data_IF_578071232007
#
_entry.id   IF_578071232007
#
_cell.length_a   1.000
_cell.length_b   1.000
_cell.length_c   1.000
_cell.angle_alpha   90.00
_cell.angle_beta   90.00
_cell.angle_gamma   90.00
#
_symmetry.space_group_name_H-M   'P 1'
#
loop_
_entity.id
_entity.type
_entity.pdbx_description
1 polymer ?
#
# COMPACT_ATOMS: atom_id res chain seq x y z
N UNK A 1 32.27 9.71 -8.22
CA UNK A 1 30.86 9.67 -8.67
C UNK A 1 30.22 11.04 -7.39
N UNK A 2 29.76 11.92 -8.38
CA UNK A 2 28.62 13.06 -7.73
C UNK A 2 27.18 12.95 -7.11
N UNK A 3 26.56 11.82 -6.30
CA UNK A 3 25.61 11.81 -6.18
C UNK A 3 24.33 12.68 -5.86
N UNK A 4 25.02 13.60 -5.90
CA UNK A 4 23.59 14.82 -5.97
C UNK A 4 22.90 15.00 -6.93
N UNK A 5 23.13 14.34 -7.95
CA UNK A 5 22.25 14.70 -8.91
C UNK A 5 21.28 12.91 -9.00
N UNK A 6 21.40 12.47 -8.20
CA UNK A 6 20.42 11.19 -8.82
C UNK A 6 18.84 11.46 -7.93
N UNK A 7 18.31 12.46 -7.55
CA UNK A 7 17.46 12.84 -6.42
C UNK A 7 16.48 12.89 -7.95
N UNK A 8 15.04 12.98 -6.97
CA UNK A 8 13.94 13.06 -7.96
C UNK A 8 13.42 14.20 -7.39
N UNK A 9 12.99 15.14 -8.38
CA UNK A 9 11.66 16.05 -7.82
C UNK A 9 10.25 15.18 -7.43
N UNK A 10 9.94 15.64 -5.97
CA UNK A 10 8.96 15.29 -5.68
C UNK A 10 7.96 16.20 -4.81
N UNK A 11 6.55 16.13 -4.88
CA UNK A 11 5.60 16.85 -4.18
C UNK A 11 4.56 16.32 -3.53
N UNK A 12 4.13 15.95 -2.28
CA UNK A 12 3.49 15.68 -2.17
C UNK A 12 1.79 16.36 -2.28
N UNK A 13 0.97 16.11 -2.87
CA UNK A 13 0.06 17.33 -2.71
C UNK A 13 -1.21 16.57 -2.59
N UNK A 14 -2.57 17.11 -2.07
CA UNK A 14 -3.74 16.94 -1.93
C UNK A 14 -4.84 17.68 -2.40
N UNK A 15 -5.57 16.94 -2.84
CA UNK A 15 -7.55 17.93 -3.09
C UNK A 15 -7.27 19.09 -1.83
N UNK A 16 -7.83 20.09 -2.56
CA UNK A 16 -8.30 21.51 -1.42
C UNK A 16 -9.16 20.97 -0.15
N UNK A 17 -9.70 19.96 -0.65
CA UNK A 17 -10.64 19.30 0.60
C UNK A 17 -10.18 18.94 2.22
N UNK A 18 -9.12 18.06 1.49
CA UNK A 18 -8.00 17.13 2.42
C UNK A 18 -7.51 18.08 3.50
N UNK A 19 -7.90 17.73 4.83
CA UNK A 19 -7.19 18.46 5.85
C UNK A 19 -6.64 17.50 7.09
N UNK A 20 -6.00 17.98 7.94
CA UNK A 20 -4.96 17.34 8.78
C UNK A 20 -4.07 16.08 8.35
N UNK A 21 -3.73 15.62 7.18
CA UNK A 21 -3.06 14.88 6.32
C UNK A 21 -2.12 15.03 7.04
N UNK A 22 -1.29 13.55 7.21
CA UNK A 22 -0.41 12.80 7.91
C UNK A 22 0.87 12.96 6.29
N UNK A 23 2.07 12.89 7.23
CA UNK A 23 3.49 12.62 6.54
C UNK A 23 3.54 11.15 5.72
N UNK A 24 3.57 11.97 4.32
CA UNK A 24 3.83 10.79 3.16
C UNK A 24 5.04 10.06 3.08
N UNK A 25 5.09 9.20 3.59
CA UNK A 25 6.64 8.30 3.83
C UNK A 25 6.38 6.78 3.97
N UNK A 26 7.60 6.51 3.54
CA UNK A 26 7.97 4.67 4.00
C UNK A 26 8.67 4.86 5.56
N UNK A 27 8.26 3.87 6.10
CA UNK A 27 9.05 4.19 7.44
C UNK A 27 9.95 2.42 7.26
N UNK A 28 11.35 2.45 7.05
CA UNK A 28 11.66 1.36 6.73
C UNK A 28 13.19 1.73 7.76
N UNK A 29 13.23 0.93 9.31
CA UNK A 29 13.69 1.29 9.86
C UNK A 29 15.24 0.42 10.19
N UNK A 30 15.56 -0.40 8.58
CA UNK A 30 16.68 -1.28 8.90
C UNK A 30 16.99 -1.31 7.19
N UNK A 31 16.63 -0.19 6.69
CA UNK A 31 17.22 -0.07 5.59
C UNK A 31 17.03 -1.24 4.68
N UNK A 32 15.84 -1.94 4.48
CA UNK A 32 15.31 -3.30 3.66
C UNK A 32 15.46 -2.91 2.22
N UNK A 33 15.32 -1.38 1.96
CA UNK A 33 14.96 -1.07 0.33
C UNK A 33 15.80 -0.38 -0.12
N UNK A 34 17.39 -0.52 0.42
CA UNK A 34 18.50 -0.20 -0.10
C UNK A 34 18.85 -1.14 -1.26
N UNK A 35 18.83 -2.87 -1.46
CA UNK A 35 18.81 -3.42 -2.35
C UNK A 35 18.02 -3.26 -3.61
N UNK A 36 16.71 -2.26 -3.92
CA UNK A 36 15.66 -2.22 -4.40
C UNK A 36 16.12 -1.17 -4.97
N UNK A 37 16.34 0.21 -4.13
CA UNK A 37 17.25 1.50 -4.56
C UNK A 37 18.38 1.07 -5.42
N UNK A 38 19.39 0.54 -5.00
CA UNK A 38 20.14 0.73 -6.20
C UNK A 38 20.04 0.04 -7.31
N UNK A 39 19.44 -1.27 -7.62
CA UNK A 39 18.54 -1.62 -9.26
C UNK A 39 18.06 -0.81 -9.64
N UNK A 40 16.91 0.03 -9.10
CA UNK A 40 16.19 1.05 -9.54
C UNK A 40 17.45 2.61 -10.05
N UNK A 41 18.13 2.79 -9.37
CA UNK A 41 19.78 3.76 -9.68
C UNK A 41 20.38 3.03 -10.69
N UNK A 42 21.10 1.91 -11.08
CA UNK A 42 21.70 1.58 -12.07
C UNK A 42 20.98 1.18 -13.32
N UNK A 43 19.19 1.09 -13.32
CA UNK A 43 18.68 1.24 -14.41
C UNK A 43 18.57 2.63 -14.98
N UNK A 44 17.90 3.79 -14.18
CA UNK A 44 17.77 4.79 -14.30
C UNK A 44 19.01 5.53 -15.02
N UNK A 45 20.36 5.13 -14.50
CA UNK A 45 21.74 5.77 -14.48
C UNK A 45 22.29 4.66 -15.90
N UNK A 46 21.74 3.81 -17.09
CA UNK A 46 21.76 3.36 -17.98
C UNK A 46 23.15 2.10 -17.72
N UNK A 47 23.15 2.13 -16.55
CA UNK A 47 24.35 0.73 -15.93
C UNK A 47 23.78 -0.80 -15.76
N UNK A 48 22.42 -0.86 -16.12
CA UNK A 48 21.59 -2.14 -16.05
C UNK A 48 20.59 -1.89 -17.17
N UNK A 49 20.62 -3.30 -17.53
CA UNK A 49 19.35 -3.45 -19.05
C UNK A 49 18.66 -4.25 -17.73
N UNK A 50 18.23 -4.73 -17.03
CA UNK A 50 17.98 -5.81 -16.19
C UNK A 50 16.77 -4.75 -15.76
N UNK A 51 15.54 -6.04 -16.11
CA UNK A 51 14.08 -5.22 -15.18
C UNK A 51 13.80 -5.27 -13.92
N UNK A 52 13.70 -4.22 -12.97
CA UNK A 52 13.23 -4.29 -11.86
C UNK A 52 11.88 -4.92 -11.27
N UNK A 53 11.34 -5.97 -10.84
CA UNK A 53 10.52 -6.55 -11.09
C UNK A 53 9.49 -6.10 -9.53
N UNK A 54 8.15 -5.55 -9.09
CA UNK A 54 7.11 -5.29 -7.89
C UNK A 54 6.37 -5.96 -8.25
N UNK A 55 6.00 -6.53 -7.53
CA UNK A 55 4.65 -7.35 -7.30
C UNK A 55 3.79 -6.27 -6.36
N UNK A 56 2.30 -5.97 -6.19
CA UNK A 56 1.60 -5.44 -5.41
C UNK A 56 0.49 -6.43 -5.35
N UNK A 57 0.21 -7.20 -4.19
CA UNK A 57 -0.62 -7.97 -3.69
C UNK A 57 -1.81 -7.32 -2.91
N UNK A 58 -3.27 -7.81 -3.22
CA UNK A 58 -4.40 -7.18 -2.10
C UNK A 58 -5.79 -7.27 -2.55
N UNK A 59 -6.40 -6.62 -2.05
CA UNK A 59 -8.01 -6.71 -2.15
C UNK A 59 -8.69 -6.27 -3.36
N UNK A 60 -9.69 -5.91 -3.00
CA UNK A 60 -10.52 -5.28 -3.93
C UNK A 60 -10.17 -3.93 -4.79
N UNK A 61 -9.09 -3.20 -4.13
CA UNK A 61 -8.82 -1.82 -3.97
C UNK A 61 -7.17 -2.19 -4.85
N UNK A 62 -6.54 -3.55 -4.66
CA UNK A 62 -5.46 -3.50 -5.98
C UNK A 62 -5.94 -4.50 -7.07
N UNK A 63 -7.43 -5.36 -6.77
CA UNK A 63 -8.16 -5.64 -8.04
C UNK A 63 -8.31 -4.67 -9.09
N UNK A 64 -8.84 -3.39 -8.73
CA UNK A 64 -9.39 -2.79 -9.25
C UNK A 64 -8.49 -1.78 -10.38
N UNK A 65 -7.22 -2.20 -10.06
CA UNK A 65 -5.95 -2.32 -11.29
C UNK A 65 -5.72 -0.32 -11.08
N UNK A 66 -6.16 0.10 -10.75
CA UNK A 66 -6.02 1.78 -11.38
C UNK A 66 -5.09 2.21 -10.18
N UNK A 67 -5.09 2.18 -8.73
CA UNK A 67 -4.71 2.49 -7.62
C UNK A 67 -2.88 1.27 -7.91
N UNK A 68 -2.57 0.33 -8.15
CA UNK A 68 -1.09 -0.47 -8.14
C UNK A 68 -0.88 0.30 -9.69
N UNK A 69 -1.82 0.44 -11.14
CA UNK A 69 -1.26 0.76 -11.83
C UNK A 69 -0.64 2.44 -12.18
N UNK A 70 -1.17 2.87 -11.61
CA UNK A 70 -0.74 4.52 -11.29
C UNK A 70 0.78 4.89 -10.53
N UNK A 71 0.58 3.93 -9.57
CA UNK A 71 1.98 4.01 -9.09
C UNK A 71 3.48 3.32 -10.23
N UNK A 72 2.46 2.10 -10.44
CA UNK A 72 3.84 1.18 -11.72
C UNK A 72 4.14 2.19 -12.82
N UNK A 73 3.49 2.84 -13.46
CA UNK A 73 3.50 3.49 -14.34
C UNK A 73 4.32 4.97 -14.71
N UNK A 74 4.38 5.41 -13.12
CA UNK A 74 5.09 6.91 -12.74
C UNK A 74 6.52 5.97 -12.26
N UNK A 75 6.52 4.74 -11.53
CA UNK A 75 7.83 4.74 -11.47
C UNK A 75 8.86 3.65 -12.61
N UNK A 76 7.31 3.77 -13.67
CA UNK A 76 8.44 2.96 -14.81
C UNK A 76 8.76 4.23 -15.46
N UNK A 77 8.10 5.36 -15.82
CA UNK A 77 7.99 6.82 -16.41
C UNK A 77 9.55 7.21 -15.90
N UNK A 78 9.96 7.05 -14.28
CA UNK A 78 10.75 7.49 -13.96
C UNK A 78 12.24 6.75 -13.60
N UNK A 79 11.92 6.04 -13.66
CA UNK A 79 13.63 4.57 -13.99
C UNK A 79 13.42 3.98 -14.85
N UNK A 80 12.42 3.66 -15.68
CA UNK A 80 12.89 2.80 -16.84
C UNK A 80 12.18 1.63 -17.21
N UNK A 81 13.26 0.73 -16.78
CA UNK A 81 12.72 -0.75 -17.38
C UNK A 81 12.47 -1.20 -15.28
N UNK A 82 10.90 -1.14 -15.07
CA UNK A 82 10.33 -1.31 -14.20
C UNK A 82 9.37 -2.12 -14.45
N UNK A 83 9.05 -3.80 -14.04
CA UNK A 83 7.74 -4.01 -14.60
C UNK A 83 6.59 -4.27 -12.79
N UNK A 84 5.79 -3.53 -12.80
CA UNK A 84 5.01 -3.36 -11.61
C UNK A 84 3.94 -4.02 -11.90
N UNK A 85 3.96 -5.16 -11.67
CA UNK A 85 2.43 -6.08 -11.66
C UNK A 85 1.31 -5.93 -10.16
N UNK A 86 0.55 -6.51 -10.69
CA UNK A 86 -0.85 -6.36 -9.65
C UNK A 86 -1.40 -7.70 -9.43
N UNK A 87 -1.70 -8.60 -8.31
CA UNK A 87 -2.78 -9.42 -7.47
C UNK A 87 -3.42 -9.28 -6.37
N UNK A 88 -4.71 -8.86 -7.49
CA UNK A 88 -5.59 -8.22 -6.27
C UNK A 88 -7.05 -9.63 -6.54
N UNK A 89 -7.44 -9.34 -5.52
CA UNK A 89 -8.69 -10.40 -5.07
C UNK A 89 -9.94 -9.89 -4.06
N UNK A 90 -10.94 -9.86 -5.03
CA UNK A 90 -12.57 -8.98 -4.27
C UNK A 90 -12.42 -9.55 -2.85
N UNK A 91 -12.77 -9.05 -1.64
CA UNK A 91 -13.09 -9.61 -0.70
C UNK A 91 -11.74 -10.37 0.32
N UNK A 92 -10.68 -10.06 -0.53
CA UNK A 92 -9.28 -10.81 -0.15
C UNK A 92 -9.06 -9.79 1.43
N UNK A 93 -8.49 -11.37 2.56
CA UNK A 93 -8.00 -10.60 3.57
C UNK A 93 -6.17 -11.50 3.30
N UNK A 94 -5.29 -11.08 4.45
CA UNK A 94 -4.29 -11.88 3.96
C UNK A 94 -4.32 -13.25 4.42
N UNK A 95 -5.35 -13.95 4.68
CA UNK A 95 -5.50 -15.55 4.52
C UNK A 95 -5.97 -15.99 3.11
N UNK A 96 -6.07 -14.89 2.06
CA UNK A 96 -6.65 -15.44 0.93
C UNK A 96 -5.53 -15.93 0.32
N UNK A 97 -4.27 -15.11 0.65
CA UNK A 97 -3.10 -15.14 0.02
C UNK A 97 -2.60 -16.55 0.38
N UNK A 98 -2.49 -16.96 1.67
CA UNK A 98 -1.90 -18.03 2.41
C UNK A 98 -2.10 -19.16 1.58
N UNK A 99 -3.15 -19.61 0.74
CA UNK A 99 -2.86 -20.65 0.09
C UNK A 99 -2.05 -21.22 -1.48
N UNK A 100 -1.38 -22.50 -0.95
CA UNK A 100 -0.11 -22.97 -1.69
C UNK A 100 0.08 -22.54 -2.84
N UNK A 101 -0.80 -22.50 -4.28
CA UNK A 101 -1.01 -21.97 -5.03
C UNK A 101 -0.80 -20.61 -5.63
N UNK A 102 -1.27 -19.78 -4.46
CA UNK A 102 -1.00 -18.45 -4.52
C UNK A 102 0.35 -17.95 -4.10
N UNK A 103 1.20 -18.75 -2.88
CA UNK A 103 2.21 -18.44 -2.90
C UNK A 103 3.40 -19.01 -3.57
N UNK A 104 3.27 -19.81 -4.78
CA UNK A 104 3.68 -20.44 -5.40
C UNK A 104 3.64 -19.48 -7.11
N UNK A 105 2.57 -18.96 -7.21
CA UNK A 105 2.01 -18.21 -8.22
C UNK A 105 3.17 -16.72 -7.77
N UNK A 106 3.09 -16.13 -6.77
CA UNK A 106 3.82 -14.91 -5.97
C UNK A 106 5.71 -15.39 -6.35
N UNK A 107 5.88 -16.58 -5.97
CA UNK A 107 7.36 -16.71 -5.97
C UNK A 107 7.54 -16.64 -7.21
N UNK A 108 6.78 -17.30 -8.18
CA UNK A 108 6.81 -18.00 -9.60
C UNK A 108 7.63 -16.11 -10.55
N UNK A 109 6.92 -15.13 -10.23
CA UNK A 109 7.00 -14.28 -10.72
C UNK A 109 8.01 -13.10 -10.00
N UNK A 110 9.54 -14.11 -9.33
CA UNK A 110 10.72 -13.34 -8.58
C UNK A 110 10.33 -11.89 -8.83
N UNK A 111 9.51 -11.40 -7.42
CA UNK A 111 9.77 -9.97 -7.49
C UNK A 111 10.81 -9.58 -6.89
N UNK A 112 11.32 -8.42 -6.43
CA UNK A 112 12.01 -7.84 -5.81
C UNK A 112 12.25 -6.96 -4.46
N UNK A 113 10.13 -6.49 -5.08
CA UNK A 113 9.93 -5.64 -4.30
C UNK A 113 8.28 -6.26 -4.05
N UNK A 114 8.19 -6.77 -2.88
CA UNK A 114 6.46 -7.00 -2.46
C UNK A 114 5.84 -5.91 -1.97
N UNK A 115 4.58 -5.64 -2.33
CA UNK A 115 3.26 -4.82 -1.47
C UNK A 115 2.98 -5.51 -0.90
N UNK A 116 2.03 -5.80 0.01
CA UNK A 116 1.22 -6.10 0.75
C UNK A 116 -0.13 -5.08 1.21
N UNK A 117 -1.03 -4.73 0.56
CA UNK A 117 -2.33 -4.09 0.90
C UNK A 117 -3.76 -4.79 1.45
N UNK A 118 -3.69 -5.10 2.39
CA UNK A 118 -5.03 -5.36 3.11
C UNK A 118 -5.53 -4.46 4.53
N UNK A 119 -6.51 -5.22 5.14
CA UNK A 119 -6.96 -4.63 6.10
C UNK A 119 -8.13 -3.93 6.10
N UNK A 120 -9.17 -3.66 5.18
CA UNK A 120 -9.98 -3.44 4.72
C UNK A 120 -11.35 -4.14 5.12
N UNK A 121 -10.92 -5.49 4.71
CA UNK A 121 -11.95 -6.58 4.62
C UNK A 121 -11.81 -6.95 6.26
N UNK A 122 -10.88 -7.24 6.57
CA UNK A 122 -10.75 -7.32 7.78
C UNK A 122 -11.41 -6.52 9.35
N UNK A 123 -11.23 -4.78 8.57
CA UNK A 123 -11.79 -4.07 9.97
C UNK A 123 -13.44 -3.85 9.53
N UNK A 124 -14.05 -4.34 8.29
CA UNK A 124 -15.31 -4.67 8.41
C UNK A 124 -15.92 -6.08 8.62
N UNK A 125 -15.04 -7.16 9.31
CA UNK A 125 -15.59 -8.05 10.28
C UNK A 125 -16.25 -7.16 11.35
N UNK A 126 -17.46 -7.65 11.67
CA UNK A 126 -17.95 -6.53 12.94
C UNK A 126 -17.31 -7.49 14.38
N UNK A 127 -16.65 -8.62 14.27
CA UNK A 127 -16.18 -9.11 15.16
C UNK A 127 -14.41 -8.93 15.17
N UNK A 128 -13.86 -8.06 14.64
CA UNK A 128 -12.85 -7.65 14.35
C UNK A 128 -11.87 -8.02 15.99
N UNK A 129 -10.89 -8.36 15.54
CA UNK A 129 -9.66 -8.61 16.75
C UNK A 129 -8.40 -8.85 16.08
N UNK A 130 -7.94 -7.97 17.12
CA UNK A 130 -6.47 -7.26 16.89
C UNK A 130 -5.34 -8.51 16.68
N UNK A 131 -5.42 -9.86 17.94
CA UNK A 131 -4.69 -10.73 17.56
C UNK A 131 -4.74 -11.86 16.08
N UNK A 132 -6.21 -11.63 16.59
CA UNK A 132 -6.53 -12.46 15.21
C UNK A 132 -5.92 -12.15 13.25
N UNK A 133 -5.91 -10.98 13.52
CA UNK A 133 -5.68 -9.79 12.13
C UNK A 133 -3.90 -10.14 12.34
N UNK A 134 -3.17 -10.09 13.49
CA UNK A 134 -1.93 -9.94 13.45
C UNK A 134 -1.15 -11.21 13.36
N UNK A 135 -2.07 -12.26 13.43
CA UNK A 135 -1.56 -13.79 13.25
C UNK A 135 -1.94 -14.14 12.06
N UNK A 136 -2.67 -13.53 11.42
CA UNK A 136 -3.17 -14.12 9.58
C UNK A 136 -1.97 -13.04 9.23
N UNK A 137 -1.70 -12.14 9.38
CA UNK A 137 -0.47 -11.32 8.63
C UNK A 137 0.82 -11.95 8.67
N UNK A 138 1.08 -12.41 9.90
CA UNK A 138 2.33 -13.30 10.43
C UNK A 138 2.34 -14.53 9.81
N UNK A 139 1.34 -15.95 9.29
CA UNK A 139 1.02 -16.75 8.61
C UNK A 139 1.40 -16.52 7.35
N UNK A 140 0.78 -15.32 6.74
CA UNK A 140 1.23 -14.87 5.17
C UNK A 140 2.74 -14.70 4.72
N UNK A 141 2.93 -13.80 6.12
CA UNK A 141 4.67 -13.51 5.78
C UNK A 141 5.43 -14.36 6.05
N UNK A 142 5.12 -15.03 6.74
CA UNK A 142 6.02 -16.48 7.13
C UNK A 142 5.58 -17.21 5.82
N UNK A 143 5.10 -17.63 5.39
CA UNK A 143 5.25 -18.28 3.79
C UNK A 143 5.26 -17.97 3.10
N UNK A 144 5.40 -16.29 2.36
CA UNK A 144 6.45 -15.57 1.15
C UNK A 144 7.53 -15.57 1.83
N UNK A 145 7.91 -15.29 3.00
CA UNK A 145 9.83 -15.92 3.47
C UNK A 145 10.25 -17.25 3.25
N UNK A 146 9.21 -17.99 3.61
CA UNK A 146 9.93 -19.29 3.08
C UNK A 146 10.03 -19.10 1.82
N UNK A 147 9.67 -18.97 0.95
CA UNK A 147 9.91 -19.00 -0.48
C UNK A 147 10.33 -17.37 -1.65
N UNK A 148 10.41 -16.71 -0.93
CA UNK A 148 10.91 -15.10 -0.98
C UNK A 148 12.04 -14.83 0.20
N UNK A 149 13.42 -15.16 0.83
CA UNK A 149 13.74 -15.04 1.91
C UNK A 149 14.48 -13.89 1.94
N UNK A 150 14.30 -12.67 1.53
CA UNK A 150 15.55 -11.65 0.65
C UNK A 150 14.71 -10.77 -0.06
N UNK A 151 13.26 -10.94 -0.04
CA UNK A 151 12.46 -10.31 -0.81
C UNK A 151 12.03 -9.47 0.50
N UNK A 152 12.17 -7.79 0.27
CA UNK A 152 11.91 -6.39 1.05
C UNK A 152 10.10 -6.68 0.50
N UNK A 153 9.26 -6.35 2.24
CA UNK A 153 7.61 -6.86 2.16
C UNK A 153 7.28 -5.28 2.65
N UNK A 154 7.04 -4.66 1.87
CA UNK A 154 5.72 -3.47 2.15
C UNK A 154 4.82 -3.81 2.31
N UNK A 155 3.88 -3.07 3.70
CA UNK A 155 2.63 -3.32 4.17
C UNK A 155 2.27 -1.93 3.92
N UNK A 156 0.91 -2.17 3.38
CA UNK A 156 0.48 -0.65 3.76
C UNK A 156 -1.22 -0.80 4.26
N UNK A 157 -1.16 0.41 4.93
CA UNK A 157 -2.39 0.40 5.44
C UNK A 157 -4.18 0.95 4.77
N UNK A 158 -5.10 0.01 5.20
CA UNK A 158 -6.47 0.23 4.69
C UNK A 158 -6.45 2.28 3.94
N UNK A 159 -7.06 2.90 3.20
CA UNK A 159 -7.22 4.43 3.26
C UNK A 159 -8.66 4.76 3.68
N UNK A 160 -9.03 3.69 4.35
CA UNK A 160 -10.25 4.65 5.55
C UNK A 160 -11.76 3.95 4.72
N UNK A 161 -12.60 3.52 5.28
CA UNK A 161 -14.31 3.40 5.31
C UNK A 161 -15.26 3.26 5.77
N UNK A 162 -16.53 3.42 5.33
CA UNK A 162 -17.73 3.50 6.29
C UNK A 162 -18.48 2.12 6.45
N UNK A 163 -19.11 1.72 7.82
CA UNK A 163 -19.70 0.46 7.79
C UNK A 163 -21.22 1.03 7.29
N UNK A 164 -21.69 0.12 6.86
CA UNK A 164 -23.35 -0.02 6.39
C UNK A 164 -24.37 -0.10 7.56
N UNK A 165 -25.55 0.65 8.03
CA UNK A 165 -26.84 0.41 8.32
C UNK A 165 -28.00 -0.09 7.56
N UNK A 166 -28.80 -0.82 7.87
CA UNK A 166 -30.00 -1.36 7.37
C UNK A 166 -31.04 -0.73 7.84
N UNK A 167 -31.65 0.49 7.45
CA UNK A 167 -32.91 0.88 8.11
C UNK A 167 -34.51 -0.04 7.78
N UNK A 168 -35.53 0.33 8.82
CA UNK A 168 -36.82 -0.24 8.42
C UNK A 168 -37.04 1.08 7.40
N UNK A 169 -37.47 0.43 6.01
CA UNK A 169 -37.87 0.64 4.79
C UNK A 169 -36.75 0.80 3.86
N UNK A 170 -35.96 0.09 3.56
CA UNK A 170 -34.53 0.12 2.50
C UNK A 170 -33.72 1.13 2.82
N UNK A 171 -34.03 1.76 3.49
CA UNK A 171 -33.03 3.07 3.35
C UNK A 171 -31.15 2.52 3.64
N UNK A 172 -30.38 2.96 3.32
CA UNK A 172 -29.40 2.47 4.00
C UNK A 172 -28.62 3.60 4.76
N UNK A 173 -27.73 3.77 6.00
CA UNK A 173 -27.15 5.02 6.27
C UNK A 173 -25.57 4.78 6.94
N UNK A 174 -25.11 5.26 6.87
CA UNK A 174 -23.62 5.09 7.00
C UNK A 174 -22.65 5.78 8.16
N UNK A 175 -21.60 5.27 8.54
CA UNK A 175 -21.24 5.21 9.14
C UNK A 175 -19.45 5.09 9.62
N UNK A 176 -18.70 5.85 9.78
CA UNK A 176 -17.11 5.75 9.88
C UNK A 176 -17.07 4.62 10.36
N UNK A 177 -16.18 3.58 10.15
CA UNK A 177 -15.55 2.25 10.26
C UNK A 177 -14.36 2.27 11.20
N UNK A 178 -15.13 2.83 12.64
CA UNK A 178 -13.85 2.90 13.69
C UNK A 178 -12.86 1.65 13.94
N UNK A 179 -13.24 0.19 13.29
CA UNK A 179 -12.32 -0.93 13.26
C UNK A 179 -10.88 -0.29 11.89
N UNK A 180 -11.40 0.18 10.77
CA UNK A 180 -10.41 0.67 10.06
C UNK A 180 -8.94 1.46 10.41
N UNK A 181 -9.36 2.28 11.62
CA UNK A 181 -8.51 2.80 12.61
C UNK A 181 -7.54 1.54 13.23
N UNK A 182 -8.00 0.63 14.02
CA UNK A 182 -7.71 -0.46 14.82
C UNK A 182 -6.83 -1.46 14.06
N UNK A 183 -7.13 -1.56 12.42
CA UNK A 183 -6.55 -2.60 11.54
C UNK A 183 -5.20 -1.86 11.07
N UNK A 184 -5.08 -0.43 11.04
CA UNK A 184 -3.91 0.49 10.25
C UNK A 184 -3.04 -0.04 11.53
N UNK A 185 -3.40 0.61 12.96
CA UNK A 185 -2.48 0.18 14.36
C UNK A 185 -2.08 -1.23 14.44
N UNK A 186 -2.73 -2.01 13.77
CA UNK A 186 -2.58 -3.53 13.87
C UNK A 186 -1.71 -3.75 12.88
N UNK A 187 -1.29 -3.24 11.60
CA UNK A 187 -0.54 -3.51 10.45
C UNK A 187 0.61 -2.68 10.85
N UNK A 188 0.67 -1.47 11.67
CA UNK A 188 1.95 -0.46 11.87
C UNK A 188 2.46 -1.31 13.24
N UNK A 189 2.05 -2.04 13.69
CA UNK A 189 2.57 -2.71 15.09
C UNK A 189 3.26 -3.89 14.53
N UNK A 190 2.57 -4.70 14.08
CA UNK A 190 3.21 -5.98 13.01
C UNK A 190 4.10 -5.49 12.01
N UNK A 191 4.39 -4.12 11.89
CA UNK A 191 5.41 -4.08 10.37
C UNK A 191 6.77 -3.81 11.93
N UNK A 192 6.14 -3.33 12.73
CA UNK A 192 7.40 -2.62 13.32
C UNK A 192 8.17 -3.68 14.66
N UNK A 193 7.57 -4.93 15.03
CA UNK A 193 6.92 -5.87 15.37
C UNK A 193 8.25 -6.90 14.39
N UNK A 194 8.16 -6.85 12.93
CA UNK A 194 8.57 -7.88 12.55
C UNK A 194 10.08 -7.33 11.35
N UNK A 195 10.37 -5.90 11.94
CA UNK A 195 11.56 -5.00 10.87
C UNK A 195 10.79 -5.42 9.18
N UNK A 196 9.26 -5.20 9.20
CA UNK A 196 8.80 -4.59 7.69
C UNK A 196 8.71 -3.23 7.55
N UNK A 197 8.52 -3.13 6.11
CA UNK A 197 8.16 -1.79 5.78
C UNK A 197 7.17 -1.27 5.73
N UNK A 198 6.65 -0.06 6.65
CA UNK A 198 5.26 0.05 6.07
C UNK A 198 5.37 1.86 5.64
N UNK A 199 4.12 1.72 4.98
CA UNK A 199 3.66 3.29 4.61
C UNK A 199 2.22 3.04 5.10
N UNK A 200 2.45 4.19 5.91
CA UNK A 200 0.64 4.09 6.50
C UNK A 200 -0.34 5.34 6.01
N UNK A 201 -1.09 4.50 4.69
CA UNK A 201 -1.82 5.42 3.93
C UNK A 201 -3.30 6.15 4.57
N UNK A 202 -3.24 5.40 5.91
CA UNK A 202 -4.59 5.63 6.57
C UNK A 202 -4.46 7.09 7.34
N UNK A 203 -2.78 7.07 7.84
CA UNK A 203 -2.56 8.61 8.42
C UNK A 203 -2.62 9.29 7.63
N UNK A 204 -1.88 9.00 6.66
CA UNK A 204 -1.24 10.21 5.10
C UNK A 204 -2.63 11.04 4.89
N UNK A 205 -3.54 10.03 4.84
CA UNK A 205 -4.98 10.59 4.53
C UNK A 205 -5.79 11.66 5.66
N UNK A 206 -5.30 12.03 6.76
CA UNK A 206 -5.68 12.26 7.77
C UNK A 206 -6.23 11.72 8.82
N UNK A 207 -5.95 10.47 8.81
CA UNK A 207 -5.89 9.25 10.25
C UNK A 207 -7.60 8.80 10.68
N UNK A 208 -7.14 8.70 12.16
CA UNK A 208 -8.36 8.52 12.56
C UNK A 208 -9.58 9.69 12.62
N UNK A 209 -8.88 10.96 12.87
CA UNK A 209 -9.84 12.48 12.43
C UNK A 209 -10.70 12.46 11.25
N UNK A 210 -9.62 12.50 9.78
CA UNK A 210 -9.86 13.03 8.86
C UNK A 210 -9.92 11.75 8.27
N UNK A 211 -9.25 10.37 7.96
CA UNK A 211 -9.12 9.94 6.96
C UNK A 211 -10.42 9.57 6.01
N UNK A 212 -11.58 8.97 6.43
CA UNK A 212 -12.82 9.10 5.54
C UNK A 212 -13.41 10.30 5.49
N UNK A 213 -13.49 11.28 5.98
CA UNK A 213 -14.24 12.72 5.80
C UNK A 213 -13.62 13.29 4.11
N UNK A 214 -12.51 13.36 4.39
CA UNK A 214 -11.12 13.90 3.81
C UNK A 214 -12.02 13.03 2.18
N UNK A 215 -12.17 12.00 1.67
CA UNK A 215 -12.47 11.07 0.87
C UNK A 215 -13.84 11.33 0.51
N UNK A 216 -14.54 11.69 0.99
CA UNK A 216 -16.14 11.95 1.07
C UNK A 216 -16.54 13.55 1.10
N UNK A 217 -15.66 14.41 1.59
CA UNK A 217 -15.53 15.89 1.22
C UNK A 217 -14.64 16.14 -0.62
N UNK A 218 -13.98 15.28 -0.85
CA UNK A 218 -13.45 15.47 -2.08
C UNK A 218 -14.16 15.13 -3.07
N UNK A 219 -15.14 14.05 -3.07
CA UNK A 219 -16.65 13.56 -3.61
C UNK A 219 -15.18 12.35 -4.09
N UNK A 220 -14.52 11.30 -3.73
CA UNK A 220 -13.87 10.63 -4.47
C UNK A 220 -14.17 8.95 -4.23
N UNK A 221 -15.33 8.83 -3.27
CA UNK A 221 -15.59 7.80 -3.35
C UNK A 221 -16.83 7.20 -3.87
N UNK A 222 -16.88 5.92 -3.44
CA UNK A 222 -18.05 5.36 -4.50
C UNK A 222 -19.80 5.70 -3.63
N UNK A 223 -20.80 5.29 -4.26
CA UNK A 223 -21.78 5.33 -2.96
C UNK A 223 -21.82 3.96 -1.91
N UNK A 224 -20.98 3.09 -2.32
CA UNK A 224 -20.82 2.00 -1.12
C UNK A 224 -20.21 2.25 -0.05
N UNK A 225 -19.56 3.96 -0.07
CA UNK A 225 -18.85 4.40 0.96
C UNK A 225 -17.09 3.28 1.41
N UNK A 226 -17.13 2.66 0.52
CA UNK A 226 -15.85 1.54 0.78
C UNK A 226 -14.53 1.68 -0.71
N UNK A 227 -14.98 1.75 -1.47
CA UNK A 227 -14.24 1.81 -2.71
C UNK A 227 -14.59 3.07 -3.42
N UNK A 228 -13.37 3.53 -3.84
CA UNK A 228 -12.86 5.20 -4.87
C UNK A 228 -13.34 5.00 -5.97
N UNK A 229 -13.76 6.09 -6.82
CA UNK A 229 -13.65 6.97 -8.03
C UNK A 229 -12.66 6.72 -8.72
N UNK A 230 -12.17 6.67 -10.04
CA UNK A 230 -11.12 6.22 -10.13
C UNK A 230 -10.16 7.02 -10.12
N UNK A 231 -10.34 8.85 -9.85
CA UNK A 231 -9.56 9.91 -9.21
C UNK A 231 -8.95 9.25 -7.88
N UNK A 232 -10.37 8.88 -7.26
CA UNK A 232 -9.81 8.58 -5.57
C UNK A 232 -8.50 7.96 -5.73
N UNK A 233 -8.30 6.18 -6.50
CA UNK A 233 -7.54 5.53 -6.40
C UNK A 233 -6.13 6.15 -7.47
N UNK A 234 -6.27 6.92 -8.31
CA UNK A 234 -5.20 7.96 -8.88
C UNK A 234 -4.44 8.62 -7.79
N UNK A 235 -5.22 8.68 -7.18
CA UNK A 235 -4.58 10.04 -5.87
C UNK A 235 -3.96 8.57 -4.58
N UNK A 236 -4.52 7.67 -4.71
CA UNK A 236 -4.05 6.66 -3.62
C UNK A 236 -2.26 5.84 -4.31
N UNK A 237 -2.82 5.86 -6.05
CA UNK A 237 -1.48 5.39 -6.26
C UNK A 237 -0.20 6.78 -6.34
N UNK A 238 -0.92 7.69 -6.61
CA UNK A 238 0.19 8.98 -6.69
C UNK A 238 1.00 9.20 -5.88
N UNK A 239 0.20 9.16 -3.94
CA UNK A 239 0.58 8.97 -2.59
C UNK A 239 1.59 7.63 -2.55
N UNK A 240 1.21 6.93 -3.02
CA UNK A 240 2.56 5.65 -2.88
C UNK A 240 3.80 5.92 -3.51
N UNK A 241 3.83 5.92 -4.83
CA UNK A 241 4.63 6.54 -5.62
C UNK A 241 5.40 8.13 -4.98
N UNK A 242 5.10 8.24 -4.34
CA UNK A 242 5.59 9.90 -4.02
C UNK A 242 6.59 9.45 -3.07
N UNK A 243 5.50 8.35 -1.97
CA UNK A 243 6.59 7.80 -0.86
C UNK A 243 7.91 7.02 -1.04
N UNK A 244 7.57 6.39 -2.02
CA UNK A 244 8.60 5.64 -2.93
C UNK A 244 9.78 6.41 -3.30
N UNK A 245 9.43 7.58 -3.90
CA UNK A 245 10.65 8.53 -4.75
C UNK A 245 11.01 9.26 -3.15
N UNK A 246 10.41 10.06 -2.80
CA UNK A 246 11.17 10.07 -1.28
C UNK A 246 12.18 9.21 -0.53
N UNK A 247 11.60 7.92 -0.35
CA UNK A 247 12.97 6.68 0.71
C UNK A 247 14.17 7.08 -0.79
N UNK A 248 13.59 6.83 -1.91
CA UNK A 248 14.59 6.76 -2.85
C UNK A 248 15.72 8.17 -3.25
N UNK A 249 14.98 8.94 -2.77
CA UNK A 249 15.85 10.31 -2.18
C UNK A 249 16.72 10.27 -1.52
N UNK A 250 16.12 10.03 0.17
CA UNK A 250 16.91 9.15 1.36
C UNK A 250 17.79 8.58 1.04
N UNK A 251 17.95 7.79 0.52
CA UNK A 251 19.05 6.78 0.18
C UNK A 251 20.06 7.49 -0.88
N UNK A 252 19.73 8.44 -1.69
CA UNK A 252 20.85 8.72 -2.64
C UNK A 252 21.25 9.81 -2.18
N UNK A 253 21.03 10.36 -0.89
CA UNK A 253 21.34 11.42 0.01
C UNK A 253 22.48 11.34 0.52
N UNK A 254 22.87 9.99 0.99
CA UNK A 254 23.43 9.10 2.07
C UNK A 254 24.73 8.29 2.26
#
# INVERSE_FOLDING_TARGET
MNWANDTIAVQTSFPSAFRETGRNEIIDSIALLTPVFERLRQVRAGLSEDTVRILHIGDSHVRGHIYPQTTGTLLKETFGAVSYTDMGVNGATCLTFTHPGRIADIAAMKPELLILSFGTNESHNRRYNVNLHYNQMDELVKLLRDSLPDVPILLTTPPGSYESFRQRRRKRTYAINPRTATAAETIRRYAKDRRLLVWDMYDVVGGKRRACTNWTEAKLMRPDHVHYLPEGYILQGNLLYQAIIQAYNDYVSH
#
